data_IF_703218313811
#
_entry.id   IF_703218313811
#
_cell.length_a   1.000
_cell.length_b   1.000
_cell.length_c   1.000
_cell.angle_alpha   90.00
_cell.angle_beta   90.00
_cell.angle_gamma   90.00
#
_symmetry.space_group_name_H-M   'P 1'
#
loop_
_entity.id
_entity.type
_entity.pdbx_description
1 polymer ?
#
# COMPACT_ATOMS: atom_id res chain seq x y z
N UNK A 1 6.64 -18.34 11.43
CA UNK A 1 6.37 -17.42 10.08
C UNK A 1 7.38 -15.96 10.59
N UNK A 2 8.35 -15.66 10.07
CA UNK A 2 9.08 -14.56 10.92
C UNK A 2 8.03 -12.73 10.43
N UNK A 3 9.26 -11.95 11.36
CA UNK A 3 8.60 -10.37 11.20
C UNK A 3 8.47 -10.00 9.88
N UNK A 4 9.24 -10.57 9.19
CA UNK A 4 9.28 -9.55 7.73
C UNK A 4 7.77 -10.12 6.73
N UNK A 5 7.80 -11.88 6.98
CA UNK A 5 6.58 -12.05 6.46
C UNK A 5 5.62 -11.74 7.13
N UNK A 6 5.25 -11.60 8.34
CA UNK A 6 3.73 -10.80 8.86
C UNK A 6 3.64 -9.16 8.18
N UNK A 7 4.89 -8.43 8.39
CA UNK A 7 4.54 -7.27 7.77
C UNK A 7 4.64 -7.53 5.43
N UNK A 8 5.27 -8.31 5.02
CA UNK A 8 4.80 -8.28 3.30
C UNK A 8 3.33 -9.08 3.52
N UNK A 9 2.15 -9.85 4.55
CA UNK A 9 1.35 -10.43 4.56
C UNK A 9 0.56 -9.16 4.69
N UNK A 10 0.58 -8.59 5.63
CA UNK A 10 -0.21 -7.79 5.86
C UNK A 10 -0.21 -6.32 4.69
N UNK A 11 0.64 -6.38 4.41
CA UNK A 11 1.12 -5.08 3.42
C UNK A 11 0.00 -5.90 1.78
N UNK A 12 0.73 -6.78 1.37
CA UNK A 12 -0.61 -7.43 0.39
C UNK A 12 -1.94 -7.76 1.02
N UNK A 13 -2.37 -7.75 1.59
CA UNK A 13 -3.67 -8.09 1.97
C UNK A 13 -4.47 -6.80 1.62
N UNK A 14 -3.78 -5.95 2.93
CA UNK A 14 -4.28 -4.48 3.10
C UNK A 14 -4.00 -3.47 1.38
N UNK A 15 -3.21 -3.66 0.74
CA UNK A 15 -3.25 -3.06 -0.40
C UNK A 15 -4.09 -3.52 -1.55
N UNK A 16 -4.43 -5.03 -1.47
CA UNK A 16 -5.30 -5.50 -2.36
C UNK A 16 -6.77 -5.03 -1.85
N UNK A 17 -7.34 -5.48 -0.95
CA UNK A 17 -8.56 -5.72 -0.38
C UNK A 17 -8.96 -3.32 -0.19
N UNK A 18 -8.08 -2.78 0.21
CA UNK A 18 -8.25 -1.48 0.65
C UNK A 18 -8.12 -0.62 -0.89
N UNK A 19 -7.32 -1.16 -1.92
CA UNK A 19 -6.97 -0.60 -2.92
C UNK A 19 -7.00 -1.37 -4.38
N UNK A 20 -6.43 -2.39 -5.08
CA UNK A 20 -6.31 -2.80 -5.53
C UNK A 20 -8.07 -3.59 -6.42
N UNK A 21 -8.49 -3.91 -4.95
CA UNK A 21 -10.18 -4.54 -5.17
C UNK A 21 -11.34 -3.28 -5.68
N UNK A 22 -11.10 -2.34 -4.90
CA UNK A 22 -12.05 -1.43 -5.05
C UNK A 22 -11.61 -0.27 -6.90
N UNK A 23 -10.35 0.14 -6.42
CA UNK A 23 -9.82 0.16 -7.60
C UNK A 23 -10.12 0.09 -9.01
N UNK A 24 -9.93 -0.95 -9.13
CA UNK A 24 -9.87 -2.01 -10.18
C UNK A 24 -11.21 -2.73 -10.58
N UNK A 25 -12.30 -2.91 -9.67
CA UNK A 25 -13.62 -3.87 -10.00
C UNK A 25 -15.01 -2.89 -9.30
N UNK A 26 -14.80 -2.14 -8.81
CA UNK A 26 -15.92 -1.34 -7.79
C UNK A 26 -16.52 -0.47 -8.94
N UNK A 27 -18.32 -0.36 -9.52
CA UNK A 27 -18.89 0.45 -9.89
C UNK A 27 -18.25 2.10 -10.11
N UNK A 28 -18.25 3.23 -10.99
CA UNK A 28 -18.04 4.20 -10.72
C UNK A 28 -19.04 5.27 -9.69
N UNK A 29 -19.84 4.43 -9.56
CA UNK A 29 -21.31 5.04 -8.71
C UNK A 29 -21.36 4.19 -7.04
N UNK A 30 -20.25 3.29 -7.16
CA UNK A 30 -19.76 2.94 -5.54
C UNK A 30 -18.54 3.67 -5.32
N UNK A 31 -17.89 3.83 -6.12
CA UNK A 31 -16.88 4.84 -5.63
C UNK A 31 -17.27 6.00 -4.94
N UNK A 32 -17.70 6.94 -5.48
CA UNK A 32 -18.28 8.44 -5.46
C UNK A 32 -19.14 8.12 -4.61
N UNK A 33 -20.01 6.88 -3.94
CA UNK A 33 -20.67 7.00 -2.86
C UNK A 33 -19.80 6.75 -1.52
N UNK A 34 -18.65 6.58 -1.69
CA UNK A 34 -17.63 5.98 -0.74
C UNK A 34 -16.82 7.24 -0.58
N UNK A 35 -17.21 8.36 -1.66
CA UNK A 35 -16.58 9.52 -1.49
C UNK A 35 -15.97 10.03 -2.51
N UNK A 36 -15.13 9.18 -3.56
CA UNK A 36 -14.30 9.54 -4.67
C UNK A 36 -14.99 10.70 -4.90
N UNK A 37 -14.09 11.78 -5.97
CA UNK A 37 -14.25 12.82 -6.32
C UNK A 37 -14.76 12.28 -7.87
N UNK A 38 -15.38 12.94 -8.45
CA UNK A 38 -16.16 12.82 -10.04
C UNK A 38 -14.85 12.89 -10.92
N UNK A 39 -15.23 11.98 -11.85
CA UNK A 39 -14.15 12.14 -12.85
C UNK A 39 -14.50 12.15 -14.05
N UNK A 40 -14.08 13.04 -15.05
CA UNK A 40 -14.24 12.59 -16.88
C UNK A 40 -14.03 11.36 -17.24
N UNK A 41 -13.45 10.78 -16.48
CA UNK A 41 -13.05 9.49 -16.91
C UNK A 41 -12.18 8.56 -15.68
N UNK A 42 -12.85 7.25 -15.45
CA UNK A 42 -11.92 6.77 -14.55
C UNK A 42 -10.78 5.45 -14.75
N UNK A 43 -10.30 5.50 -15.95
CA UNK A 43 -9.46 5.17 -16.46
C UNK A 43 -7.84 4.79 -15.87
N UNK A 44 -7.57 5.72 -15.18
CA UNK A 44 -6.35 6.65 -14.86
C UNK A 44 -6.59 5.80 -13.49
N UNK A 45 -7.71 5.90 -12.87
CA UNK A 45 -8.34 5.09 -11.13
C UNK A 45 -8.34 3.44 -11.74
N UNK A 46 -8.22 2.84 -12.77
CA UNK A 46 -8.30 1.73 -12.89
C UNK A 46 -7.07 0.84 -12.78
N UNK A 47 -6.03 2.18 -14.15
CA UNK A 47 -4.80 1.67 -14.40
C UNK A 47 -4.01 2.11 -13.05
N UNK A 48 -4.08 2.71 -11.87
CA UNK A 48 -3.56 2.58 -10.63
C UNK A 48 -4.00 1.49 -9.81
N UNK A 49 -4.93 1.21 -9.66
CA UNK A 49 -5.39 -0.43 -8.82
C UNK A 49 -4.52 -1.41 -9.67
N UNK A 50 -3.72 -1.69 -11.04
CA UNK A 50 -3.34 -2.59 -12.30
C UNK A 50 -1.65 -2.22 -11.34
N UNK A 51 -1.43 -1.18 -11.32
CA UNK A 51 -0.09 -0.68 -10.66
C UNK A 51 0.20 -1.27 -9.35
N UNK A 52 -0.39 -1.03 -8.54
CA UNK A 52 -0.55 -1.60 -7.11
C UNK A 52 -0.98 -3.24 -7.07
N UNK A 53 -1.56 -3.90 -7.98
CA UNK A 53 -1.71 -5.22 -7.94
C UNK A 53 -0.27 -5.79 -8.88
N UNK A 54 0.29 -5.24 -9.64
CA UNK A 54 1.91 -5.52 -10.44
C UNK A 54 2.69 -5.46 -8.59
N UNK A 55 2.45 -4.47 -7.74
CA UNK A 55 3.53 -4.34 -7.11
C UNK A 55 3.62 -5.40 -5.76
N UNK A 56 1.96 -5.98 -5.38
CA UNK A 56 1.81 -6.84 -4.77
C UNK A 56 2.13 -8.15 -5.57
N UNK A 57 2.23 -8.55 -6.50
CA UNK A 57 2.80 -9.56 -7.08
C UNK A 57 4.29 -9.83 -6.81
N UNK A 58 5.44 -8.71 -7.10
CA UNK A 58 6.43 -8.41 -6.48
C UNK A 58 7.01 -8.37 -4.89
N UNK A 59 5.74 -7.94 -4.27
CA UNK A 59 5.96 -8.84 -2.82
C UNK A 59 5.46 -10.15 -2.15
N UNK A 60 4.63 -10.98 -3.46
CA UNK A 60 4.35 -12.07 -3.29
C UNK A 60 6.14 -13.13 -3.08
N UNK A 61 6.43 -12.47 -4.19
CA UNK A 61 8.35 -12.86 -4.02
C UNK A 61 8.87 -13.08 -3.32
N UNK A 62 8.91 -11.73 -2.75
CA UNK A 62 9.61 -11.42 -0.89
C UNK A 62 9.28 -12.29 -0.26
N UNK A 63 7.84 -12.42 -0.19
CA UNK A 63 7.00 -13.31 1.17
C UNK A 63 7.22 -14.55 0.90
N UNK A 64 7.54 -15.39 -0.39
CA UNK A 64 8.25 -16.60 -0.67
C UNK A 64 9.27 -16.51 0.35
N UNK A 65 10.24 -15.53 -0.01
CA UNK A 65 11.61 -15.88 0.15
C UNK A 65 11.51 -15.81 1.78
N UNK A 66 10.97 -14.47 2.11
CA UNK A 66 10.85 -14.52 3.48
C UNK A 66 10.34 -15.48 4.60
N UNK A 67 9.25 -16.67 3.88
CA UNK A 67 8.87 -17.42 4.78
C UNK A 67 9.92 -18.42 5.06
N UNK A 68 11.08 -18.63 4.10
CA UNK A 68 12.06 -19.84 3.80
C UNK A 68 13.20 -18.52 4.76
N UNK A 69 13.00 -17.76 5.73
CA UNK A 69 14.28 -17.27 6.70
C UNK A 69 15.26 -16.08 5.60
N UNK A 70 14.71 -16.12 4.49
CA UNK A 70 15.63 -15.19 3.76
C UNK A 70 14.89 -14.02 2.97
N UNK A 71 15.89 -12.70 2.35
CA UNK A 71 15.23 -11.55 2.31
C UNK A 71 15.53 -11.78 0.83
N UNK A 72 14.46 -10.92 -0.09
CA UNK A 72 14.48 -10.41 -1.27
C UNK A 72 14.62 -8.55 -1.21
N UNK A 73 15.77 -8.55 -1.27
CA UNK A 73 16.26 -6.89 -1.45
C UNK A 73 15.12 -6.17 -2.22
N UNK A 74 15.07 -6.55 -4.28
CA UNK A 74 14.09 -5.68 -4.69
C UNK A 74 13.54 -4.97 -4.03
N UNK A 75 12.33 -6.20 -3.70
CA UNK A 75 10.69 -5.47 -3.07
C UNK A 75 11.03 -5.11 -1.79
N UNK A 76 11.70 -5.39 -1.20
CA UNK A 76 12.24 -4.65 0.40
C UNK A 76 11.90 -2.67 -0.19
N UNK A 77 12.92 -2.64 -1.27
CA UNK A 77 13.25 -1.19 -1.64
C UNK A 77 12.04 -0.74 -2.06
N UNK A 78 11.45 -1.47 -3.28
CA UNK A 78 10.27 -0.85 -3.90
C UNK A 78 9.22 -1.18 -2.27
N UNK A 79 8.93 -1.94 -1.72
CA UNK A 79 8.14 -1.20 -0.29
C UNK A 79 8.39 -0.22 0.36
N UNK A 80 9.85 0.09 0.63
CA UNK A 80 10.07 1.40 1.16
C UNK A 80 10.09 2.66 0.40
N UNK A 81 10.22 3.15 -0.50
CA UNK A 81 9.96 3.68 -1.31
C UNK A 81 8.41 4.43 -1.29
N UNK A 82 7.76 2.96 -2.41
CA UNK A 82 6.23 3.11 -2.25
C UNK A 82 5.70 3.76 -1.07
N UNK A 83 6.03 3.13 -0.22
CA UNK A 83 4.93 2.94 1.49
C UNK A 83 5.88 4.32 2.35
N UNK A 84 6.84 4.90 1.92
CA UNK A 84 7.24 5.66 2.70
C UNK A 84 6.56 7.17 1.64
N UNK A 85 6.80 7.20 0.63
CA UNK A 85 6.78 8.33 -0.24
C UNK A 85 4.58 8.30 -0.20
N UNK A 86 4.09 7.24 -0.30
CA UNK A 86 2.99 7.69 0.23
C UNK A 86 1.92 7.85 1.39
N UNK A 87 2.65 7.74 2.40
CA UNK A 87 2.83 7.90 3.68
C UNK A 87 3.27 9.89 3.71
N UNK A 88 3.99 10.24 3.44
CA UNK A 88 4.33 11.56 3.03
C UNK A 88 3.79 12.22 2.82
N UNK A 89 2.99 12.30 1.38
CA UNK A 89 2.11 12.29 0.34
C UNK A 89 1.01 12.49 0.87
N UNK A 90 0.35 11.74 1.26
CA UNK A 90 -0.99 11.61 2.16
C UNK A 90 -0.83 12.36 3.78
N UNK A 91 0.09 12.24 4.25
CA UNK A 91 -0.05 13.58 5.73
C UNK A 91 0.17 14.86 5.10
N UNK A 92 0.70 15.10 3.75
CA UNK A 92 0.95 16.31 3.42
C UNK A 92 -0.29 16.91 3.09
N UNK A 93 -1.37 16.39 2.10
CA UNK A 93 -2.19 16.71 1.43
C UNK A 93 -3.62 16.60 2.81
N UNK A 94 -3.20 15.75 3.65
CA UNK A 94 -4.52 15.82 4.94
C UNK A 94 -4.42 16.74 5.92
N UNK A 95 -2.87 16.80 6.20
CA UNK A 95 -2.25 18.46 7.01
C UNK A 95 -2.66 19.58 6.26
N UNK A 96 -2.66 19.45 5.33
CA UNK A 96 -3.46 21.24 4.43
C UNK A 96 -4.44 21.42 4.60
N UNK A 97 -4.92 20.26 4.62
CA UNK A 97 -6.92 20.45 4.93
C UNK A 97 -7.68 19.91 3.26
N UNK A 98 -6.56 19.54 2.63
CA UNK A 98 -6.93 18.74 0.94
C UNK A 98 -8.17 17.80 1.08
N UNK A 99 -8.68 17.46 2.31
CA UNK A 99 -9.31 16.21 2.04
C UNK A 99 -10.43 16.83 3.03
N UNK A 100 -10.86 18.14 3.08
CA UNK A 100 -11.82 18.81 4.38
C UNK A 100 -13.35 18.80 3.48
N UNK A 101 -13.47 18.19 2.43
CA UNK A 101 -14.92 18.41 1.57
C UNK A 101 -14.89 16.87 1.19
N UNK A 102 -14.06 16.12 1.37
CA UNK A 102 -14.25 14.69 1.30
C UNK A 102 -15.34 14.21 2.81
N UNK A 103 -16.21 12.81 2.31
CA UNK A 103 -16.73 12.31 3.12
C UNK A 103 -15.82 11.79 4.48
N UNK A 104 -16.42 11.50 5.16
CA UNK A 104 -15.40 11.46 6.59
C UNK A 104 -15.26 10.16 6.22
N UNK A 105 -16.11 8.87 5.95
CA UNK A 105 -15.62 7.74 5.46
C UNK A 105 -14.55 7.69 4.34
N UNK A 106 -14.17 8.27 3.36
CA UNK A 106 -13.21 8.70 2.63
C UNK A 106 -11.99 9.08 3.75
N UNK A 107 -11.88 10.22 4.82
CA UNK A 107 -10.96 10.78 4.94
C UNK A 107 -10.13 9.41 6.25
N UNK A 108 -11.63 8.84 6.68
CA UNK A 108 -10.95 7.91 7.67
C UNK A 108 -9.93 6.64 6.74
N UNK A 109 -10.92 6.25 5.79
CA UNK A 109 -9.78 5.64 4.86
C UNK A 109 -8.08 5.47 4.43
N UNK A 110 -8.24 7.30 4.07
CA UNK A 110 -7.06 8.24 4.30
C UNK A 110 -5.96 8.31 5.78
N UNK A 111 -6.65 8.62 6.21
CA UNK A 111 -5.64 8.39 7.40
C UNK A 111 -5.12 7.27 8.01
N UNK A 112 -6.41 6.39 7.77
CA UNK A 112 -5.77 4.63 8.05
C UNK A 112 -5.04 4.27 7.26
N UNK A 113 -5.12 5.03 5.84
CA UNK A 113 -3.68 4.33 4.86
C UNK A 113 -2.48 5.20 4.76
N UNK A 114 -2.49 6.23 5.62
CA UNK A 114 -1.36 6.83 5.71
C UNK A 114 -0.48 6.05 7.28
N UNK A 115 -1.34 6.15 8.29
CA UNK A 115 -0.87 5.36 8.99
C UNK A 115 -0.06 3.72 8.75
N UNK A 116 -0.93 2.56 7.94
CA UNK A 116 -0.78 1.18 7.34
C UNK A 116 0.65 1.88 6.40
N UNK A 117 0.40 2.95 5.81
CA UNK A 117 1.79 2.81 5.25
C UNK A 117 3.25 3.17 5.76
N UNK A 118 3.14 4.31 7.02
CA UNK A 118 3.49 4.51 7.77
C UNK A 118 4.68 3.31 8.47
N UNK A 119 3.55 1.88 9.05
CA UNK A 119 4.05 1.26 9.98
C UNK A 119 4.17 0.15 8.86
N UNK A 120 3.98 0.05 7.96
CA UNK A 120 4.57 -1.01 6.74
C UNK A 120 6.53 -0.45 6.37
N UNK A 121 6.51 0.77 6.48
CA UNK A 121 7.69 1.25 5.70
C UNK A 121 8.56 1.05 6.84
N UNK A 122 8.41 1.31 8.44
CA UNK A 122 9.03 1.16 9.53
C UNK A 122 9.00 -0.31 9.68
N UNK A 123 8.29 -1.71 9.52
CA UNK A 123 8.37 -2.79 9.31
C UNK A 123 9.31 -3.19 8.35
N UNK A 124 9.26 -2.98 6.84
CA UNK A 124 10.32 -3.39 5.77
C UNK A 124 11.49 -2.75 6.36
N UNK A 125 11.98 -1.69 7.07
CA UNK A 125 13.02 -0.86 7.31
C UNK A 125 13.48 -1.53 8.41
N UNK A 126 12.94 -1.98 9.78
CA UNK A 126 13.00 -2.82 10.74
C UNK A 126 13.66 -4.53 10.54
N UNK A 127 12.82 -5.13 9.50
CA UNK A 127 12.86 -6.32 9.73
C UNK A 127 12.84 -6.89 8.28
N UNK A 128 13.52 -6.00 6.95
CA UNK A 128 13.83 -5.99 5.38
C UNK A 128 15.29 -5.51 5.71
N UNK A 129 15.08 -4.04 5.57
CA UNK A 129 16.80 -3.49 5.42
C UNK A 129 17.41 -3.74 6.42
N UNK A 130 17.16 -3.69 7.56
CA UNK A 130 18.20 -3.97 8.92
C UNK A 130 18.10 -5.32 9.59
N UNK A 131 17.16 -6.27 8.82
CA UNK A 131 17.21 -7.37 8.84
C UNK A 131 18.42 -8.37 8.92
N UNK A 132 18.51 -9.67 9.60
CA UNK A 132 19.89 -10.55 9.57
C UNK A 132 19.87 -11.68 8.81
N UNK A 133 18.38 -12.07 8.67
CA UNK A 133 18.37 -13.07 7.42
C UNK A 133 19.28 -12.99 6.07
N UNK A 134 19.58 -14.30 6.02
CA UNK A 134 20.77 -13.88 4.70
C UNK A 134 19.70 -13.25 3.50
N UNK A 135 20.26 -12.21 2.13
CA UNK A 135 19.89 -11.97 1.16
C UNK A 135 20.23 -12.68 0.07
N UNK A 136 19.42 -13.16 -0.88
CA UNK A 136 19.16 -13.78 -1.91
C UNK A 136 19.53 -12.75 -2.86
N UNK A 137 20.33 -13.30 -3.49
CA UNK A 137 21.55 -12.76 -4.68
C UNK A 137 20.77 -12.81 -5.98
#
# INVERSE_FOLDING_TARGET
MNALSKVLIFKILATVVVWCVPLILFPVSLLQAIGFPEQPGYMFVRMLGWAYLALCVGYAFALKEALNGRRLMGPIWVGLVSNGGACAYLCFYGLSGAWSDWSAALQFIAWSSALATALITLGLYTFGLRGSAPIVR
#
